data_IF_830877291018
#
_entry.id   IF_830877291018
#
_cell.length_a   1.000
_cell.length_b   1.000
_cell.length_c   1.000
_cell.angle_alpha   90.00
_cell.angle_beta   90.00
_cell.angle_gamma   90.00
#
_symmetry.space_group_name_H-M   'P 1'
#
loop_
_entity.id
_entity.type
_entity.pdbx_description
1 polymer ?
#
# COMPACT_ATOMS: atom_id res chain seq x y z
N UNK A 1 1.31 41.95 -42.98
CA UNK A 1 1.40 40.57 -42.16
C UNK A 1 1.49 40.68 -40.45
N UNK A 2 0.46 40.28 -40.02
CA UNK A 2 1.62 39.92 -38.45
C UNK A 2 1.85 38.61 -37.96
N UNK A 3 3.19 38.26 -37.87
CA UNK A 3 3.55 37.07 -37.48
C UNK A 3 3.43 36.96 -36.15
N UNK A 4 2.85 36.01 -36.21
CA UNK A 4 2.87 35.38 -34.51
C UNK A 4 3.45 34.72 -34.08
N UNK A 5 4.40 35.17 -33.05
CA UNK A 5 6.02 34.40 -32.63
C UNK A 5 5.08 32.66 -31.80
N UNK A 6 5.87 31.71 -31.96
CA UNK A 6 5.71 30.52 -30.99
C UNK A 6 5.54 30.79 -29.37
N UNK A 7 4.49 30.47 -29.18
CA UNK A 7 4.30 30.42 -27.57
C UNK A 7 5.25 28.83 -26.96
N UNK A 8 6.31 29.51 -26.48
CA UNK A 8 7.01 28.32 -25.82
C UNK A 8 6.54 27.94 -24.41
N UNK A 9 6.00 26.81 -24.56
CA UNK A 9 5.08 26.11 -23.12
C UNK A 9 6.40 25.36 -22.28
N UNK A 10 6.82 25.71 -21.58
CA UNK A 10 7.91 25.50 -21.05
C UNK A 10 7.22 24.29 -19.93
N UNK A 11 7.49 23.14 -20.75
CA UNK A 11 6.81 21.79 -20.08
C UNK A 11 7.90 21.47 -19.14
N UNK A 12 7.41 21.19 -17.60
CA UNK A 12 8.34 20.17 -16.47
C UNK A 12 8.08 19.08 -16.43
N UNK A 13 9.79 18.36 -16.74
CA UNK A 13 9.66 16.78 -16.96
C UNK A 13 9.44 16.76 -15.58
N UNK A 14 8.42 15.70 -14.90
CA UNK A 14 8.52 15.12 -13.71
C UNK A 14 9.19 13.62 -13.81
N UNK A 15 10.44 13.70 -13.57
CA UNK A 15 11.49 12.80 -12.85
C UNK A 15 10.90 11.87 -11.64
N UNK A 16 10.20 11.07 -11.90
CA UNK A 16 10.06 9.97 -10.24
C UNK A 16 10.73 9.27 -10.56
N UNK A 17 11.93 9.03 -9.33
CA UNK A 17 12.68 7.93 -9.14
C UNK A 17 11.92 7.12 -7.88
N UNK A 18 11.71 6.14 -8.29
CA UNK A 18 11.05 5.00 -7.37
C UNK A 18 12.66 3.94 -6.71
N UNK A 19 13.32 3.96 -5.72
CA UNK A 19 13.72 3.27 -4.89
C UNK A 19 12.98 2.15 -4.18
N UNK A 20 13.06 1.14 -4.70
CA UNK A 20 12.24 0.00 -4.20
C UNK A 20 13.40 -0.63 -3.41
N UNK A 21 13.21 -1.21 -2.43
CA UNK A 21 14.01 -2.16 -1.44
C UNK A 21 14.06 -3.44 -1.64
N UNK A 22 14.37 -4.31 -2.42
CA UNK A 22 14.22 -5.53 -2.42
C UNK A 22 15.50 -6.32 -1.54
N UNK A 23 15.31 -6.80 -0.46
CA UNK A 23 16.26 -7.26 0.39
C UNK A 23 17.08 -8.71 -0.26
N UNK A 24 18.01 -7.93 -0.11
CA UNK A 24 19.10 -9.11 -1.10
C UNK A 24 19.62 -9.85 -0.46
N UNK A 25 19.03 -10.24 0.68
CA UNK A 25 19.59 -11.89 1.63
C UNK A 25 18.95 -12.59 1.45
N UNK A 26 17.86 -12.95 0.11
CA UNK A 26 17.76 -14.30 -0.49
C UNK A 26 18.88 -15.25 -0.67
N UNK A 27 19.90 -15.51 -0.01
CA UNK A 27 20.35 -16.52 0.19
C UNK A 27 19.65 -18.26 -0.23
N UNK A 28 19.39 -18.84 -0.79
CA UNK A 28 19.37 -20.14 -0.83
C UNK A 28 19.26 -21.21 0.59
N UNK A 29 18.37 -21.90 0.36
CA UNK A 29 16.97 -22.49 0.25
C UNK A 29 16.10 -22.47 1.57
N UNK A 30 14.96 -22.82 0.79
CA UNK A 30 13.95 -23.44 1.83
C UNK A 30 13.02 -22.51 2.24
N UNK A 31 12.41 -21.39 1.76
CA UNK A 31 11.12 -20.88 2.18
C UNK A 31 10.64 -19.82 0.82
N UNK A 32 10.06 -20.58 -0.08
CA UNK A 32 8.84 -20.23 -0.76
C UNK A 32 8.23 -18.73 0.41
N UNK A 33 8.08 -17.62 -0.51
CA UNK A 33 7.62 -16.71 0.68
C UNK A 33 5.97 -17.08 0.93
N UNK A 34 5.75 -17.92 1.76
CA UNK A 34 4.15 -18.53 1.48
C UNK A 34 3.45 -17.60 1.90
N UNK A 35 3.62 -16.76 2.83
CA UNK A 35 2.81 -15.46 3.95
C UNK A 35 3.92 -14.35 3.57
N UNK A 36 2.86 -13.85 2.93
CA UNK A 36 2.61 -12.27 2.50
C UNK A 36 1.90 -11.56 3.58
N UNK A 37 2.04 -10.27 3.86
CA UNK A 37 0.83 -9.19 3.87
C UNK A 37 -0.27 -8.69 3.10
N UNK A 38 -0.93 -8.94 3.81
CA UNK A 38 -2.10 -8.76 3.33
C UNK A 38 -2.90 -7.63 3.44
N UNK A 39 -3.58 -6.56 2.90
CA UNK A 39 -4.23 -5.29 2.66
C UNK A 39 -5.72 -5.70 2.61
N UNK A 40 -6.18 -5.91 3.60
CA UNK A 40 -7.92 -5.84 3.42
C UNK A 40 -8.63 -4.66 3.12
N UNK A 41 -9.80 -4.82 2.77
CA UNK A 41 -10.95 -3.77 3.46
C UNK A 41 -10.94 -3.13 4.73
N UNK A 42 -11.27 -1.82 5.09
CA UNK A 42 -11.72 -0.53 6.06
C UNK A 42 -12.69 -1.73 7.13
N UNK A 43 -12.10 -1.97 8.30
CA UNK A 43 -13.05 -2.41 9.60
C UNK A 43 -14.15 -1.57 9.28
N UNK A 44 -14.84 -1.67 10.94
CA UNK A 44 -16.20 -0.67 11.17
C UNK A 44 -15.65 0.53 12.02
N UNK A 45 -16.54 1.57 10.78
CA UNK A 45 -16.81 2.62 11.66
C UNK A 45 -15.93 2.94 12.73
N UNK A 46 -15.23 3.97 13.42
CA UNK A 46 -15.43 4.21 15.23
C UNK A 46 -17.10 4.53 15.46
N UNK A 47 -17.58 4.95 14.93
CA UNK A 47 -18.86 5.61 14.99
C UNK A 47 -19.66 4.98 13.93
N UNK A 48 -21.32 5.21 14.81
CA UNK A 48 -22.20 4.88 13.47
C UNK A 48 -22.61 5.96 13.30
N UNK A 49 -22.54 7.59 14.05
CA UNK A 49 -23.37 7.99 13.21
C UNK A 49 -22.30 9.83 13.54
N UNK A 50 -22.21 10.77 13.03
CA UNK A 50 -21.51 11.90 13.55
C UNK A 50 -20.01 12.38 12.84
N UNK A 51 -19.75 11.69 11.75
CA UNK A 51 -18.20 11.28 11.36
C UNK A 51 -17.22 10.85 12.39
N UNK A 52 -17.12 9.18 11.64
CA UNK A 52 -15.86 8.47 12.35
C UNK A 52 -14.51 8.44 11.70
N UNK A 53 -13.96 7.48 12.16
CA UNK A 53 -12.62 6.70 11.43
C UNK A 53 -12.74 5.32 11.29
N UNK A 54 -11.96 4.72 10.39
CA UNK A 54 -12.09 3.32 10.24
C UNK A 54 -10.48 3.05 9.38
N UNK A 55 -9.60 1.86 10.11
CA UNK A 55 -8.35 1.93 9.67
C UNK A 55 -8.57 0.60 8.85
N UNK A 56 -7.97 0.45 7.43
CA UNK A 56 -7.61 -0.61 6.64
C UNK A 56 -7.08 -1.88 7.62
N UNK A 57 -7.61 -3.22 7.00
CA UNK A 57 -7.38 -4.25 7.81
C UNK A 57 -5.55 -4.54 7.16
N UNK A 58 -4.68 -5.02 8.07
CA UNK A 58 -3.48 -5.40 7.75
C UNK A 58 -3.27 -6.83 8.50
N UNK A 59 -3.16 -7.89 7.83
CA UNK A 59 -3.02 -9.02 8.42
C UNK A 59 -1.94 -10.27 7.57
N UNK A 60 -1.30 -10.91 7.76
CA UNK A 60 -0.60 -11.43 7.12
C UNK A 60 -1.31 -13.18 6.31
N UNK A 61 -1.18 -13.33 5.79
CA UNK A 61 -1.95 -14.02 4.53
C UNK A 61 -0.73 -15.37 4.06
N UNK A 62 -1.20 -16.79 4.05
CA UNK A 62 -0.87 -17.88 3.01
C UNK A 62 -1.27 -17.64 2.02
N UNK A 63 -0.27 -17.36 1.05
CA UNK A 63 -0.22 -17.11 -0.48
C UNK A 63 -0.64 -18.43 -0.92
N UNK A 64 -0.66 -19.50 -1.06
CA UNK A 64 -0.89 -21.08 -1.60
C UNK A 64 -2.30 -21.28 -1.13
N UNK A 65 -2.47 -21.05 0.25
CA UNK A 65 -4.29 -21.23 0.39
C UNK A 65 -4.96 -20.15 0.58
N UNK A 66 -4.83 -18.37 0.27
CA UNK A 66 -4.97 -17.73 0.38
C UNK A 66 -5.73 -17.25 1.68
N UNK A 67 -5.62 -18.15 2.81
CA UNK A 67 -5.87 -17.87 4.27
C UNK A 67 -4.91 -16.89 5.08
N UNK A 68 -5.96 -16.00 5.83
CA UNK A 68 -5.48 -14.86 6.94
C UNK A 68 -4.82 -16.30 7.90
N UNK A 69 -3.29 -15.92 8.29
CA UNK A 69 -2.93 -16.64 9.25
C UNK A 69 -2.06 -15.94 10.59
N UNK A 70 -1.73 -16.60 11.77
CA UNK A 70 -0.41 -15.66 12.79
C UNK A 70 -0.05 -14.57 11.98
N UNK A 71 -0.03 -13.54 12.45
CA UNK A 71 0.88 -12.03 11.97
C UNK A 71 2.30 -12.58 12.25
N UNK A 72 2.59 -13.73 12.70
CA UNK A 72 3.78 -13.42 13.35
C UNK A 72 4.94 -14.26 12.00
N UNK A 73 3.94 -15.28 11.29
CA UNK A 73 4.63 -15.95 9.93
C UNK A 73 5.34 -14.99 8.75
N UNK A 74 4.39 -13.39 8.67
CA UNK A 74 5.05 -12.01 8.28
C UNK A 74 5.77 -11.66 9.02
N UNK A 75 6.47 -12.05 9.97
CA UNK A 75 7.33 -11.29 10.91
C UNK A 75 8.55 -10.41 10.25
N UNK A 76 9.41 -11.45 9.37
CA UNK A 76 10.48 -11.55 8.48
C UNK A 76 10.41 -10.22 7.59
N UNK A 77 8.95 -10.13 7.13
CA UNK A 77 8.89 -8.88 6.30
C UNK A 77 8.26 -7.27 7.04
N UNK A 78 8.18 -6.46 6.24
CA UNK A 78 8.10 -5.30 6.96
C UNK A 78 6.43 -4.81 6.88
N UNK A 79 6.09 -4.73 7.97
CA UNK A 79 4.57 -4.85 8.19
C UNK A 79 4.10 -2.75 7.46
N UNK A 80 3.20 -3.74 6.44
CA UNK A 80 2.82 -2.32 5.55
C UNK A 80 2.12 -1.23 6.79
N UNK A 81 2.23 0.09 6.62
CA UNK A 81 1.49 1.30 7.26
C UNK A 81 0.11 0.80 6.64
N UNK A 82 -0.90 0.55 7.92
CA UNK A 82 -2.16 0.72 8.30
C UNK A 82 -3.02 2.17 8.05
N UNK A 83 -3.33 2.26 7.01
CA UNK A 83 -3.84 3.30 6.38
C UNK A 83 -5.39 3.40 7.04
N UNK A 84 -5.81 4.86 7.27
CA UNK A 84 -7.13 5.36 7.48
C UNK A 84 -7.92 5.85 7.66
N UNK A 85 -9.45 6.28 7.15
CA UNK A 85 -10.03 6.52 6.49
C UNK A 85 -11.34 7.25 7.56
N UNK A 86 -11.57 8.62 6.99
CA UNK A 86 -13.02 9.25 7.16
C UNK A 86 -14.38 8.00 7.23
N UNK A 87 -15.03 7.96 7.98
CA UNK A 87 -16.88 7.18 7.34
C UNK A 87 -17.71 8.16 8.18
N UNK A 88 -18.73 7.39 7.57
CA UNK A 88 -19.96 8.20 8.32
C UNK A 88 -20.03 9.26 8.43
N UNK A 89 -19.37 10.48 7.44
CA UNK A 89 -19.72 12.12 7.58
C UNK A 89 -21.10 12.31 6.72
N UNK A 90 -21.71 12.88 7.31
CA UNK A 90 -23.42 14.02 6.89
C UNK A 90 -22.64 15.31 5.99
#
# INVERSE_FOLDING_TARGET
LQTVAPVAVRGSFISVSLKYFTDSSITSEERSNKYSWYLGGYGACSVTCGGGVRARTVACRNDATMRLVNKQKCSGAIEPHRETEKCNEF
#
